data_IF_876463254721
#
_entry.id   IF_876463254721
#
_cell.length_a   1.000
_cell.length_b   1.000
_cell.length_c   1.000
_cell.angle_alpha   90.00
_cell.angle_beta   90.00
_cell.angle_gamma   90.00
#
_symmetry.space_group_name_H-M   'P 1'
#
loop_
_entity.id
_entity.type
_entity.pdbx_description
1 polymer ?
#
# COMPACT_ATOMS: atom_id res chain seq x y z
N UNK A 1 18.74 -15.65 10.92
CA UNK A 1 18.08 -15.17 10.39
C UNK A 1 16.89 -15.92 9.77
N UNK A 2 15.28 -15.66 10.53
CA UNK A 2 14.36 -16.59 10.38
C UNK A 2 13.87 -15.47 8.94
N UNK A 3 13.72 -16.72 7.86
CA UNK A 3 13.41 -16.39 6.44
C UNK A 3 11.54 -16.06 6.77
N UNK A 4 11.31 -14.69 6.35
CA UNK A 4 9.52 -14.18 6.89
C UNK A 4 8.78 -15.28 5.44
N UNK A 5 9.52 -15.82 4.56
CA UNK A 5 8.68 -16.80 4.14
C UNK A 5 7.91 -18.38 4.10
N UNK A 6 8.46 -18.50 5.52
CA UNK A 6 7.71 -19.16 6.15
C UNK A 6 6.79 -19.29 7.28
N UNK A 7 6.15 -17.94 7.56
CA UNK A 7 5.36 -17.62 8.33
C UNK A 7 4.18 -17.29 7.59
N UNK A 8 3.84 -17.80 6.60
CA UNK A 8 2.54 -17.57 5.33
C UNK A 8 1.83 -16.19 5.71
N UNK A 9 3.09 -15.41 5.21
CA UNK A 9 2.87 -13.95 4.89
C UNK A 9 2.31 -14.27 3.26
N UNK A 10 1.10 -13.39 3.34
CA UNK A 10 -0.07 -13.71 2.57
C UNK A 10 0.17 -11.67 2.25
N UNK A 11 1.33 -11.20 1.97
CA UNK A 11 2.01 -9.67 1.71
C UNK A 11 1.53 -10.03 -0.34
N UNK A 12 0.19 -9.09 -0.77
CA UNK A 12 0.14 -9.07 -1.74
C UNK A 12 1.17 -8.21 -2.95
N UNK A 13 2.19 -7.62 -2.32
CA UNK A 13 3.28 -7.37 -3.40
C UNK A 13 4.48 -7.59 -2.37
N UNK A 14 5.43 -8.44 -2.64
CA UNK A 14 6.98 -8.03 -2.35
C UNK A 14 7.88 -8.07 -3.98
N UNK A 15 8.57 -6.71 -3.60
CA UNK A 15 9.41 -6.59 -4.64
C UNK A 15 10.90 -6.96 -4.03
N UNK A 16 10.65 -8.38 -3.96
CA UNK A 16 11.92 -9.42 -3.77
C UNK A 16 13.02 -9.64 -5.27
N UNK A 17 13.52 -8.73 -5.34
CA UNK A 17 15.04 -9.70 -5.76
C UNK A 17 16.45 -8.80 -5.35
N UNK A 18 17.50 -9.63 -4.48
CA UNK A 18 18.66 -9.16 -4.22
C UNK A 18 19.50 -8.84 -5.66
N UNK A 19 20.40 -7.55 -5.38
CA UNK A 19 21.62 -7.31 -6.95
C UNK A 19 22.44 -8.78 -6.57
N UNK A 20 22.33 -9.28 -8.21
CA UNK A 20 23.37 -9.84 -8.47
C UNK A 20 24.69 -8.73 -8.43
N UNK A 21 26.01 -9.28 -7.44
CA UNK A 21 26.86 -8.10 -7.30
C UNK A 21 27.96 -9.16 -8.42
N UNK A 22 28.06 -8.40 -10.11
CA UNK A 22 29.44 -8.18 -10.51
C UNK A 22 29.88 -7.27 -10.57
N UNK A 23 31.19 -7.03 -9.68
CA UNK A 23 32.18 -5.90 -9.86
C UNK A 23 32.48 -5.82 -11.29
N UNK A 24 32.80 -4.72 -11.99
CA UNK A 24 33.64 -4.15 -12.99
C UNK A 24 33.96 -2.87 -12.90
N UNK A 25 34.70 -2.16 -13.45
CA UNK A 25 35.77 -1.28 -13.02
C UNK A 25 35.03 -0.40 -14.61
N UNK A 26 35.06 0.96 -14.00
CA UNK A 26 35.21 2.28 -15.12
C UNK A 26 35.46 1.76 -16.43
N UNK A 27 35.18 1.77 -17.58
CA UNK A 27 35.14 2.87 -18.85
C UNK A 27 34.50 2.41 -19.83
N UNK A 28 33.84 3.37 -20.31
CA UNK A 28 33.25 3.34 -21.42
C UNK A 28 32.05 2.70 -21.91
N UNK A 29 31.37 3.06 -22.84
CA UNK A 29 29.67 3.44 -23.24
C UNK A 29 29.76 2.55 -25.01
N UNK A 30 29.39 1.59 -25.37
CA UNK A 30 29.75 1.20 -26.61
C UNK A 30 28.35 0.16 -26.56
N UNK A 31 27.47 0.46 -26.79
CA UNK A 31 26.24 -0.10 -27.84
C UNK A 31 26.34 -1.54 -28.34
N UNK A 32 26.30 -3.09 -27.81
CA UNK A 32 25.76 -4.09 -28.39
C UNK A 32 26.38 -5.21 -27.14
N UNK A 33 25.11 -5.98 -27.16
CA UNK A 33 25.22 -7.37 -27.48
C UNK A 33 24.26 -8.48 -26.28
N UNK A 34 23.55 -8.80 -27.50
CA UNK A 34 22.62 -10.34 -26.95
C UNK A 34 21.51 -10.80 -26.02
N UNK A 35 20.23 -11.20 -26.46
CA UNK A 35 20.18 -12.39 -26.90
C UNK A 35 19.86 -13.68 -26.07
N UNK A 36 19.48 -13.64 -24.81
CA UNK A 36 19.15 -14.59 -24.25
C UNK A 36 17.32 -15.00 -24.36
N UNK A 37 17.43 -16.32 -24.27
CA UNK A 37 15.80 -16.53 -24.66
C UNK A 37 14.62 -16.37 -23.55
N UNK A 38 14.55 -15.20 -23.77
CA UNK A 38 13.21 -14.72 -23.13
C UNK A 38 12.07 -16.63 -24.11
N UNK A 39 11.16 -16.86 -22.69
CA UNK A 39 10.44 -17.95 -22.96
C UNK A 39 8.89 -16.93 -22.74
N UNK A 40 8.64 -16.25 -23.86
CA UNK A 40 7.61 -15.40 -23.47
C UNK A 40 7.11 -15.49 -25.50
N UNK A 41 7.15 -16.71 -25.49
CA UNK A 41 6.14 -16.76 -26.61
C UNK A 41 4.22 -16.72 -26.45
N UNK A 42 4.06 -16.18 -25.79
CA UNK A 42 2.94 -16.19 -25.28
C UNK A 42 2.29 -15.12 -26.02
N UNK A 43 3.15 -13.94 -26.67
CA UNK A 43 2.62 -12.53 -27.10
C UNK A 43 1.42 -12.97 -27.99
N UNK A 44 1.58 -13.82 -29.08
CA UNK A 44 0.90 -13.81 -30.25
C UNK A 44 -0.25 -14.91 -30.37
N UNK A 45 -0.07 -15.57 -29.14
CA UNK A 45 -1.38 -16.56 -29.29
C UNK A 45 -2.65 -16.81 -28.67
N UNK A 46 -3.20 -16.71 -29.10
CA UNK A 46 -4.80 -16.77 -28.26
C UNK A 46 -5.52 -17.92 -28.07
N UNK A 47 -5.94 -18.09 -27.18
CA UNK A 47 -6.19 -19.70 -26.48
C UNK A 47 -5.17 -20.58 -25.86
N UNK A 48 -4.01 -20.37 -25.37
CA UNK A 48 -3.79 -21.15 -24.61
C UNK A 48 -3.63 -20.63 -23.23
N UNK A 49 -4.07 -21.68 -22.36
CA UNK A 49 -4.00 -21.57 -21.33
C UNK A 49 -2.54 -21.61 -20.92
N UNK A 50 -2.18 -20.63 -20.14
CA UNK A 50 -0.91 -20.33 -19.75
C UNK A 50 -0.45 -21.39 -18.37
N UNK A 51 0.15 -22.37 -18.68
CA UNK A 51 0.52 -23.43 -17.53
C UNK A 51 1.50 -23.34 -16.72
N UNK A 52 2.45 -21.99 -17.43
CA UNK A 52 3.30 -21.62 -16.19
C UNK A 52 3.16 -21.20 -14.87
N UNK A 53 1.71 -21.13 -14.78
CA UNK A 53 0.90 -20.68 -13.41
C UNK A 53 1.09 -21.93 -12.75
N UNK A 54 1.40 -23.26 -12.94
CA UNK A 54 0.73 -24.03 -12.13
C UNK A 54 1.96 -25.20 -11.26
N UNK A 55 3.30 -24.68 -11.75
CA UNK A 55 3.76 -25.32 -10.13
C UNK A 55 4.41 -24.26 -9.55
N UNK A 56 3.91 -24.29 -8.32
CA UNK A 56 4.38 -24.03 -6.75
C UNK A 56 2.66 -24.89 -5.81
N UNK A 57 3.25 -25.53 -5.45
CA UNK A 57 2.17 -25.94 -4.33
C UNK A 57 2.21 -25.04 -3.36
N UNK A 58 0.20 -24.36 -3.20
CA UNK A 58 0.28 -23.58 -2.15
C UNK A 58 0.00 -23.94 -0.98
N UNK A 59 0.93 -23.61 0.19
CA UNK A 59 1.06 -24.37 1.25
C UNK A 59 -0.55 -23.59 2.12
N UNK A 60 -0.75 -22.09 1.71
CA UNK A 60 -1.65 -21.11 2.43
C UNK A 60 -3.21 -21.95 2.34
N UNK A 61 -3.65 -22.80 1.85
CA UNK A 61 -4.96 -23.09 1.57
C UNK A 61 -5.56 -23.42 3.17
N UNK A 62 -5.06 -23.27 4.30
CA UNK A 62 -5.36 -23.88 5.78
C UNK A 62 -5.77 -22.50 6.93
N UNK A 63 -5.37 -21.32 6.19
CA UNK A 63 -6.21 -20.49 6.80
C UNK A 63 -6.87 -20.01 7.34
N UNK A 64 -7.74 -19.87 5.91
CA UNK A 64 -9.71 -19.51 5.54
C UNK A 64 -10.44 -20.68 6.02
N UNK A 65 -10.03 -21.56 6.56
CA UNK A 65 -10.58 -22.74 6.80
C UNK A 65 -11.03 -22.68 8.81
N UNK A 66 -10.48 -21.78 9.40
CA UNK A 66 -10.38 -22.08 10.82
C UNK A 66 -11.00 -20.67 11.86
N UNK A 67 -12.41 -20.44 11.60
CA UNK A 67 -13.33 -20.46 12.83
C UNK A 67 -14.32 -20.45 12.02
N UNK A 68 -15.19 -21.22 12.13
CA UNK A 68 -16.48 -21.26 12.41
C UNK A 68 -17.25 -21.32 13.81
N UNK A 69 -17.11 -19.94 14.48
CA UNK A 69 -18.23 -19.43 15.89
C UNK A 69 -18.82 -18.72 15.39
N UNK A 70 -20.24 -18.38 15.22
CA UNK A 70 -21.07 -17.99 15.01
C UNK A 70 -20.89 -17.21 15.85
N UNK A 71 -20.21 -15.85 16.38
CA UNK A 71 -20.64 -14.57 17.03
C UNK A 71 -21.60 -13.38 15.98
N UNK A 72 -23.06 -14.06 15.43
CA UNK A 72 -24.09 -13.28 15.58
C UNK A 72 -24.75 -12.71 17.26
N UNK A 73 -24.01 -11.90 17.27
CA UNK A 73 -24.80 -10.66 17.96
C UNK A 73 -24.92 -9.66 17.64
N UNK A 74 -25.37 -9.71 16.08
CA UNK A 74 -26.15 -8.37 15.80
C UNK A 74 -26.97 -7.86 16.52
N UNK A 75 -26.56 -6.98 16.99
CA UNK A 75 -28.46 -6.19 17.69
C UNK A 75 -28.99 -5.62 16.32
N UNK A 76 -30.05 -6.02 15.87
CA UNK A 76 -30.86 -5.89 14.95
C UNK A 76 -31.56 -4.22 14.69
N UNK A 77 -30.69 -2.64 15.46
CA UNK A 77 -31.37 -1.87 15.31
C UNK A 77 -30.43 -0.97 14.35
N UNK A 78 -29.13 -1.70 14.16
CA UNK A 78 -28.52 -0.37 13.10
C UNK A 78 -28.68 -0.79 11.44
N UNK A 79 -29.04 0.54 10.90
CA UNK A 79 -29.06 0.70 9.33
C UNK A 79 -27.57 -0.19 8.55
N UNK A 80 -27.75 -0.95 8.05
CA UNK A 80 -26.64 -1.86 7.08
C UNK A 80 -25.52 -0.72 6.53
N UNK A 81 -23.97 -0.54 7.25
CA UNK A 81 -23.11 0.66 6.95
C UNK A 81 -22.76 0.04 5.05
N UNK A 82 -22.93 1.42 4.45
CA UNK A 82 -22.76 1.10 3.62
C UNK A 82 -21.69 0.84 2.95
N UNK A 83 -21.68 0.23 1.64
CA UNK A 83 -20.46 -0.49 1.05
C UNK A 83 -19.42 0.44 0.67
N UNK A 84 -17.90 0.40 0.32
CA UNK A 84 -17.09 1.04 0.12
C UNK A 84 -17.04 1.90 -1.51
N UNK A 85 -18.06 1.02 -2.27
CA UNK A 85 -18.28 1.91 -3.61
C UNK A 85 -19.54 2.75 -3.72
N UNK A 86 -20.56 2.20 -3.16
CA UNK A 86 -21.46 3.36 -2.65
C UNK A 86 -20.80 4.49 -1.74
N UNK A 87 -20.28 4.45 -1.12
CA UNK A 87 -19.35 6.05 -0.52
C UNK A 87 -18.68 6.35 -1.85
N UNK A 88 -18.09 6.16 -2.53
CA UNK A 88 -17.36 6.71 -3.76
C UNK A 88 -17.95 7.07 -4.44
N UNK A 89 -19.28 6.12 -4.94
CA UNK A 89 -20.34 7.16 -6.07
C UNK A 89 -21.37 8.21 -5.27
N UNK A 90 -21.04 8.35 -4.00
CA UNK A 90 -22.10 9.12 -3.62
C UNK A 90 -20.56 10.58 -3.29
N UNK A 91 -19.40 10.10 -2.89
CA UNK A 91 -18.82 11.27 -2.92
C UNK A 91 -18.34 11.72 -4.32
N UNK A 92 -18.29 10.95 -5.61
CA UNK A 92 -18.07 11.54 -6.73
C UNK A 92 -19.33 12.04 -7.72
N UNK A 93 -20.56 11.70 -6.80
CA UNK A 93 -21.73 12.17 -7.78
C UNK A 93 -21.96 14.00 -6.99
N UNK A 94 -21.64 14.07 -5.42
CA UNK A 94 -20.96 15.41 -4.85
C UNK A 94 -20.10 16.50 -5.48
N UNK A 95 -19.38 15.73 -6.93
CA UNK A 95 -18.43 16.65 -7.22
C UNK A 95 -16.75 16.09 -6.91
N UNK A 96 -16.96 15.16 -5.48
CA UNK A 96 -15.71 14.97 -4.96
C UNK A 96 -14.55 14.39 -4.97
N UNK A 97 -13.55 14.99 -5.99
CA UNK A 97 -12.52 14.60 -6.48
C UNK A 97 -11.21 15.65 -5.84
N UNK A 98 -10.22 15.12 -5.32
CA UNK A 98 -9.24 15.80 -4.80
C UNK A 98 -7.97 16.26 -6.02
N UNK A 99 -8.21 15.59 -7.20
CA UNK A 99 -7.85 15.34 -8.68
C UNK A 99 -8.13 16.70 -9.23
N UNK A 100 -7.01 17.39 -10.04
CA UNK A 100 -7.03 18.42 -11.16
C UNK A 100 -7.79 17.57 -12.50
N UNK A 101 -6.85 16.26 -12.31
CA UNK A 101 -7.54 15.46 -13.66
C UNK A 101 -8.29 14.10 -13.14
N UNK A 102 -9.31 13.82 -14.23
CA UNK A 102 -9.49 12.58 -13.66
C UNK A 102 -8.52 11.91 -14.31
N UNK A 103 -8.93 10.40 -13.83
CA UNK A 103 -7.87 8.97 -14.10
C UNK A 103 -8.62 8.59 -15.60
N UNK A 104 -7.90 8.45 -17.01
CA UNK A 104 -7.98 7.97 -17.75
C UNK A 104 -8.71 6.84 -17.83
N UNK A 105 -9.66 6.45 -18.52
CA UNK A 105 -10.30 5.25 -18.46
C UNK A 105 -10.81 4.62 -19.74
N UNK A 106 -9.96 3.87 -20.55
CA UNK A 106 -9.94 3.36 -21.37
C UNK A 106 -10.28 1.52 -21.70
N UNK A 107 -11.38 1.86 -22.72
CA UNK A 107 -12.19 0.31 -22.50
C UNK A 107 -12.09 -0.32 -24.33
N UNK A 108 -10.58 -0.04 -24.26
CA UNK A 108 -10.29 -0.80 -25.70
C UNK A 108 -8.72 -1.32 -25.53
N UNK A 109 -8.30 -2.55 -25.34
CA UNK A 109 -6.64 -2.43 -25.21
C UNK A 109 -6.43 -3.05 -27.00
N UNK A 110 -5.20 -2.25 -27.30
CA UNK A 110 -4.57 -2.60 -28.64
C UNK A 110 -3.18 -2.96 -28.17
N UNK A 111 -3.15 -4.38 -29.17
CA UNK A 111 -1.06 -4.58 -28.71
C UNK A 111 -0.64 -4.15 -30.03
N UNK A 112 0.53 -3.77 -29.85
CA UNK A 112 1.72 -3.59 -31.14
C UNK A 112 2.38 -3.95 -30.94
N UNK A 113 3.44 -3.24 -31.80
CA UNK A 113 4.97 -2.92 -31.69
C UNK A 113 5.68 -2.20 -32.96
N UNK A 114 6.43 -1.41 -31.53
CA UNK A 114 7.34 0.03 -32.31
C UNK A 114 8.21 -0.29 -33.25
N UNK A 115 8.50 0.57 -33.85
CA UNK A 115 9.69 0.35 -35.25
C UNK A 115 11.11 -0.33 -34.48
N UNK A 116 10.94 -0.73 -33.49
CA UNK A 116 12.07 -1.02 -32.83
C UNK A 116 11.87 -3.10 -32.74
N UNK A 117 10.54 -3.02 -32.69
CA UNK A 117 10.14 -4.39 -32.47
C UNK A 117 9.73 -4.46 -30.89
N UNK A 118 9.92 -3.60 -29.93
CA UNK A 118 9.32 -3.75 -28.64
C UNK A 118 7.72 -3.53 -28.60
N UNK A 119 7.40 -4.84 -27.33
CA UNK A 119 5.85 -4.95 -27.59
C UNK A 119 5.37 -3.16 -26.84
N UNK A 120 4.17 -3.49 -27.22
CA UNK A 120 3.21 -2.24 -27.13
C UNK A 120 2.01 -2.97 -26.49
N UNK A 121 1.25 -2.07 -25.49
CA UNK A 121 -0.36 -1.34 -25.44
C UNK A 121 -0.54 -0.01 -25.30
N UNK A 122 -1.19 -0.44 -26.46
CA UNK A 122 -1.79 1.09 -26.85
C UNK A 122 -0.29 1.96 -26.64
N UNK A 123 -0.47 3.04 -25.82
CA UNK A 123 0.79 4.08 -25.76
C UNK A 123 2.10 3.96 -25.17
N UNK A 124 1.77 2.48 -24.53
CA UNK A 124 3.28 2.07 -23.82
C UNK A 124 3.78 1.35 -24.49
N UNK A 125 5.14 1.75 -24.44
CA UNK A 125 6.54 0.67 -24.68
C UNK A 125 6.77 -0.52 -23.35
N UNK A 126 6.30 -1.67 -23.60
CA UNK A 126 7.05 -2.59 -22.71
C UNK A 126 8.42 -1.90 -22.43
N UNK A 127 9.20 -2.26 -20.77
CA UNK A 127 10.77 -2.11 -20.39
C UNK A 127 11.22 -3.45 -19.78
N UNK A 128 9.69 -3.86 -19.10
CA UNK A 128 10.59 -5.05 -18.35
C UNK A 128 9.48 -5.17 -16.89
N UNK A 129 9.66 -6.73 -16.27
CA UNK A 129 9.01 -6.88 -15.30
C UNK A 129 9.72 -6.23 -13.82
N UNK A 130 9.38 -5.45 -12.98
CA UNK A 130 9.52 -4.28 -11.96
C UNK A 130 9.03 -4.92 -10.55
N UNK A 131 8.02 -6.23 -10.42
CA UNK A 131 7.55 -6.75 -9.61
C UNK A 131 6.75 -7.57 -9.99
N UNK A 132 5.93 -8.62 -8.97
CA UNK A 132 5.16 -9.66 -8.83
C UNK A 132 4.00 -9.23 -7.71
N UNK A 133 2.68 -9.30 -7.70
CA UNK A 133 1.43 -9.79 -6.96
C UNK A 133 0.30 -10.95 -6.96
N UNK A 134 -0.12 -11.01 -5.74
CA UNK A 134 -0.86 -12.17 -5.97
C UNK A 134 -2.19 -12.11 -7.12
N UNK A 135 -2.26 -11.38 -7.94
CA UNK A 135 -3.33 -11.62 -9.15
C UNK A 135 -2.54 -11.44 -10.27
N UNK A 136 -1.41 -10.78 -10.13
CA UNK A 136 -0.71 -10.41 -11.32
C UNK A 136 0.76 -9.84 -11.33
N UNK A 137 1.25 -9.22 -12.52
CA UNK A 137 2.36 -8.80 -12.53
C UNK A 137 2.86 -7.56 -12.26
N UNK A 138 3.52 -6.66 -11.93
CA UNK A 138 4.34 -5.41 -12.30
C UNK A 138 5.48 -5.07 -13.21
N UNK A 139 5.00 -3.94 -13.92
CA UNK A 139 5.91 -3.65 -15.01
C UNK A 139 6.25 -2.41 -16.04
N UNK A 140 7.78 -2.31 -16.08
CA UNK A 140 7.66 -0.71 -16.33
C UNK A 140 7.48 -0.32 -17.79
N UNK A 141 6.75 0.20 -18.13
CA UNK A 141 6.20 0.98 -19.20
C UNK A 141 7.05 2.22 -19.53
N UNK A 142 6.69 2.78 -20.67
CA UNK A 142 7.33 4.23 -21.30
C UNK A 142 6.46 4.64 -22.06
N UNK A 143 5.19 5.63 -22.01
CA UNK A 143 4.73 5.98 -22.83
C UNK A 143 5.18 7.10 -23.75
N UNK A 144 5.01 6.86 -25.14
CA UNK A 144 5.29 7.66 -26.25
C UNK A 144 4.98 8.96 -26.82
N UNK A 145 3.87 8.80 -25.59
CA UNK A 145 2.98 10.63 -26.51
C UNK A 145 4.20 11.95 -25.47
N UNK A 146 4.42 11.18 -23.75
CA UNK A 146 4.66 12.06 -22.71
C UNK A 146 6.71 12.22 -22.31
N UNK A 147 6.84 10.60 -23.06
CA UNK A 147 8.34 9.83 -22.74
C UNK A 147 8.82 9.68 -21.45
N UNK A 148 7.57 9.67 -20.37
CA UNK A 148 7.59 9.30 -18.96
C UNK A 148 7.37 7.86 -18.86
N UNK A 149 7.90 7.37 -17.52
CA UNK A 149 8.00 5.80 -16.93
C UNK A 149 6.08 5.83 -16.34
N UNK A 150 6.29 4.58 -16.59
CA UNK A 150 4.94 4.41 -15.68
C UNK A 150 4.94 2.61 -15.05
N UNK A 151 4.45 2.51 -13.62
CA UNK A 151 4.11 1.09 -13.02
C UNK A 151 2.90 0.96 -13.85
N UNK A 152 2.41 -0.33 -14.58
CA UNK A 152 1.43 -0.89 -14.62
C UNK A 152 1.49 -2.17 -14.20
N UNK A 153 0.53 -2.52 -13.23
CA UNK A 153 0.22 -3.67 -12.90
C UNK A 153 -0.94 -4.12 -13.15
N UNK A 154 -0.55 -5.53 -14.18
CA UNK A 154 -1.49 -6.13 -15.30
C UNK A 154 -1.56 -7.76 -14.35
N UNK A 155 -3.23 -7.39 -14.62
CA UNK A 155 -3.76 -8.41 -13.14
C UNK A 155 -4.70 -9.48 -14.13
N UNK A 156 -5.35 -10.51 -14.04
CA UNK A 156 -5.70 -11.51 -14.80
C UNK A 156 -7.23 -11.56 -14.31
N UNK A 157 -8.23 -11.31 -14.89
CA UNK A 157 -9.41 -11.61 -14.48
C UNK A 157 -10.41 -12.66 -14.82
N UNK A 158 -10.11 -13.58 -15.30
CA UNK A 158 -10.52 -15.04 -14.53
C UNK A 158 -10.33 -15.27 -13.59
N UNK A 159 -8.67 -15.18 -13.29
CA UNK A 159 -8.25 -15.50 -12.08
C UNK A 159 -8.88 -15.19 -11.22
N UNK A 160 -9.37 -13.71 -10.97
CA UNK A 160 -9.64 -13.10 -10.23
C UNK A 160 -11.35 -13.46 -9.89
N UNK A 161 -12.02 -13.12 -10.82
CA UNK A 161 -13.46 -13.59 -10.49
C UNK A 161 -13.52 -15.31 -10.39
N UNK A 162 -12.65 -15.89 -9.85
CA UNK A 162 -12.65 -17.18 -9.41
C UNK A 162 -12.79 -17.43 -7.74
N UNK A 163 -11.57 -16.37 -7.74
CA UNK A 163 -10.69 -16.19 -5.96
C UNK A 163 -11.87 -15.24 -5.19
N UNK A 164 -12.57 -15.94 -4.08
CA UNK A 164 -13.48 -15.65 -3.74
C UNK A 164 -12.28 -15.29 -2.01
N UNK A 165 -12.78 -14.32 -1.56
CA UNK A 165 -12.15 -13.39 -0.52
C UNK A 165 -13.23 -13.25 0.95
N UNK A 166 -14.77 -13.26 0.65
CA UNK A 166 -15.75 -13.85 1.51
C UNK A 166 -17.02 -13.81 0.65
N UNK A 167 -17.55 -14.80 1.35
CA UNK A 167 -18.76 -15.78 0.31
C UNK A 167 -19.34 -15.27 -0.74
N UNK A 168 -19.60 -13.84 -0.62
CA UNK A 168 -19.91 -12.84 -1.92
C UNK A 168 -19.23 -11.91 -2.61
N UNK A 169 -17.70 -12.18 -2.10
CA UNK A 169 -16.83 -11.24 -2.40
C UNK A 169 -15.95 -11.88 -3.73
N UNK A 170 -15.06 -11.01 -4.87
CA UNK A 170 -14.20 -11.73 -5.34
C UNK A 170 -13.42 -10.55 -5.52
N UNK A 171 -11.80 -11.21 -5.65
CA UNK A 171 -10.56 -10.86 -5.80
C UNK A 171 -10.96 -9.43 -7.02
N UNK A 172 -11.51 -9.77 -7.78
CA UNK A 172 -11.67 -8.45 -8.64
C UNK A 172 -12.79 -7.49 -7.63
N UNK A 173 -13.60 -7.44 -6.97
CA UNK A 173 -14.55 -6.46 -6.27
C UNK A 173 -13.29 -5.91 -5.55
N UNK A 174 -12.57 -6.35 -5.08
CA UNK A 174 -10.90 -5.67 -4.17
C UNK A 174 -10.27 -4.56 -5.04
N UNK A 175 -10.11 -4.82 -6.13
CA UNK A 175 -9.20 -4.21 -7.19
C UNK A 175 -9.95 -2.98 -7.93
N UNK A 176 -11.76 -3.24 -7.97
CA UNK A 176 -12.45 -2.48 -7.98
C UNK A 176 -12.84 -1.59 -7.18
N UNK A 177 -12.46 -1.87 -5.99
CA UNK A 177 -12.37 -0.84 -5.03
C UNK A 177 -11.19 0.15 -4.62
N UNK A 178 -9.76 -0.88 -4.88
CA UNK A 178 -8.30 -0.36 -5.09
C UNK A 178 -8.53 0.76 -6.13
N UNK A 179 -9.06 0.70 -7.22
CA UNK A 179 -8.97 1.79 -8.16
C UNK A 179 -9.72 2.74 -7.61
N UNK A 180 -11.47 2.47 -7.46
CA UNK A 180 -12.31 3.47 -6.95
C UNK A 180 -11.71 4.51 -5.52
N UNK A 181 -11.28 3.82 -5.33
CA UNK A 181 -10.07 4.70 -3.96
C UNK A 181 -9.16 5.42 -4.68
N UNK A 182 -8.18 4.98 -5.24
CA UNK A 182 -7.39 5.75 -6.10
C UNK A 182 -7.58 6.92 -7.23
N UNK A 183 -8.75 6.54 -8.09
CA UNK A 183 -9.61 7.69 -8.31
C UNK A 183 -9.81 9.23 -8.08
N UNK A 184 -10.29 8.80 -6.90
CA UNK A 184 -10.25 10.05 -6.02
C UNK A 184 -9.28 10.77 -5.14
N UNK A 185 -8.33 10.43 -5.05
CA UNK A 185 -7.13 10.62 -4.63
C UNK A 185 -5.93 11.99 -5.16
N UNK A 186 -5.55 12.41 -4.57
CA UNK A 186 -4.34 13.29 -5.09
C UNK A 186 -3.71 13.53 -3.74
N UNK A 187 -2.25 13.61 -3.37
CA UNK A 187 -1.25 13.85 -2.38
C UNK A 187 0.24 13.66 -3.41
N UNK A 188 1.19 14.91 -2.78
CA UNK A 188 2.57 14.20 -3.20
C UNK A 188 3.04 13.21 -2.42
N UNK A 189 3.02 12.59 -1.37
CA UNK A 189 3.15 11.58 -0.73
C UNK A 189 2.40 10.09 -1.15
N UNK A 190 0.99 10.37 -2.15
CA UNK A 190 0.33 9.21 -2.26
C UNK A 190 0.95 8.68 -3.94
N UNK A 191 0.90 7.74 -4.14
CA UNK A 191 1.26 6.71 -5.75
C UNK A 191 -0.06 7.33 -6.55
N UNK A 192 -0.13 8.46 -7.50
CA UNK A 192 -1.40 8.47 -8.48
C UNK A 192 -1.52 6.92 -9.35
N UNK A 193 -3.03 6.94 -9.65
CA UNK A 193 -3.27 6.03 -10.27
C UNK A 193 -3.28 7.05 -12.08
N UNK A 194 -2.48 6.67 -12.72
CA UNK A 194 -2.84 7.85 -14.17
C UNK A 194 -4.31 7.04 -15.23
N UNK A 195 -4.55 5.38 -15.63
CA UNK A 195 -4.94 5.07 -16.66
C UNK A 195 -5.59 3.80 -15.71
N UNK A 196 -6.80 3.35 -16.48
CA UNK A 196 -7.19 2.40 -15.97
C UNK A 196 -7.75 1.41 -17.36
N UNK A 197 -7.27 0.61 -17.75
CA UNK A 197 -7.73 -0.25 -19.27
C UNK A 197 -7.94 -1.41 -19.07
N UNK A 198 -9.45 -1.02 -19.08
CA UNK A 198 -10.54 -2.07 -18.97
C UNK A 198 -11.53 -2.85 -19.72
N UNK A 199 -10.77 -3.63 -20.70
CA UNK A 199 -11.45 -4.24 -22.16
C UNK A 199 -11.94 -5.35 -21.63
N UNK A 200 -13.49 -5.46 -22.10
CA UNK A 200 -14.46 -6.40 -21.46
C UNK A 200 -14.19 -7.25 -22.39
N UNK A 201 -12.99 -8.06 -23.34
CA UNK A 201 -12.99 -8.23 -24.63
C UNK A 201 -11.52 -9.18 -24.07
N UNK A 202 -11.28 -8.66 -22.97
CA UNK A 202 -9.54 -8.91 -22.79
C UNK A 202 -9.83 -9.72 -21.74
N UNK A 203 -9.19 -10.83 -21.75
CA UNK A 203 -8.57 -11.75 -19.90
C UNK A 203 -7.88 -10.86 -18.87
N UNK A 204 -7.44 -9.50 -19.32
CA UNK A 204 -6.17 -8.78 -18.68
C UNK A 204 -7.46 -7.41 -18.45
N UNK A 205 -6.49 -6.74 -16.49
CA UNK A 205 -7.08 -5.89 -16.56
C UNK A 205 -5.45 -4.88 -16.12
N UNK A 206 -5.51 -3.94 -16.62
CA UNK A 206 -4.08 -2.83 -16.01
C UNK A 206 -4.56 -1.62 -15.83
N UNK A 207 -3.70 -1.52 -14.54
CA UNK A 207 -4.07 -0.24 -14.09
C UNK A 207 -2.44 0.51 -14.10
N UNK A 208 -2.25 1.81 -14.42
CA UNK A 208 -1.39 2.74 -14.86
C UNK A 208 -1.08 3.33 -14.21
N UNK A 209 0.22 3.22 -13.08
CA UNK A 209 0.72 3.76 -11.90
C UNK A 209 1.63 5.04 -12.10
N UNK A 210 1.90 5.99 -11.75
CA UNK A 210 3.32 7.02 -11.72
C UNK A 210 3.92 5.57 -11.53
N UNK A 211 5.74 5.93 -12.04
CA UNK A 211 6.23 4.87 -11.52
C UNK A 211 7.39 5.79 -10.91
N UNK A 212 7.67 5.11 -9.55
CA UNK A 212 8.86 6.00 -8.53
C UNK A 212 9.94 5.05 -8.01
N UNK A 213 11.23 5.50 -8.05
CA UNK A 213 12.05 4.99 -9.14
C UNK A 213 13.14 3.65 -7.68
N UNK A 214 12.77 4.63 -6.67
CA UNK A 214 13.52 3.55 -5.11
C UNK A 214 12.40 3.02 -4.59
N UNK A 215 12.49 2.52 -3.01
CA UNK A 215 12.20 2.10 -1.96
C UNK A 215 12.76 2.34 -0.93
N UNK A 216 12.08 2.37 0.15
CA UNK A 216 12.58 2.92 1.52
C UNK A 216 13.73 1.37 1.50
N UNK A 217 15.08 1.40 1.56
CA UNK A 217 16.00 0.56 2.23
C UNK A 217 16.60 0.54 3.78
N UNK A 218 15.79 -0.53 4.60
CA UNK A 218 16.33 -0.28 5.93
C UNK A 218 17.22 -1.28 6.31
N UNK A 219 17.28 -2.47 6.17
CA UNK A 219 17.89 -3.42 6.45
C UNK A 219 19.44 -2.86 7.17
N UNK A 220 19.73 -2.06 7.44
CA UNK A 220 20.82 -1.44 7.92
C UNK A 220 20.88 -0.23 9.05
N UNK A 221 19.82 -0.03 8.95
CA UNK A 221 19.15 1.13 9.37
C UNK A 221 19.73 2.34 8.62
N UNK A 222 18.83 3.33 8.81
CA UNK A 222 18.58 4.89 8.03
C UNK A 222 19.32 5.81 9.02
N UNK A 223 20.41 6.67 8.90
CA UNK A 223 20.57 7.43 9.86
C UNK A 223 19.19 8.80 10.06
N UNK A 224 18.96 8.89 11.40
CA UNK A 224 17.88 9.65 11.87
C UNK A 224 17.29 11.09 11.20
N UNK A 225 18.69 11.89 10.33
CA UNK A 225 18.09 12.80 9.28
C UNK A 225 17.02 12.12 8.49
N UNK A 226 17.14 11.25 7.40
CA UNK A 226 17.04 10.54 6.29
C UNK A 226 15.42 9.93 7.55
N UNK A 227 15.61 9.40 8.33
CA UNK A 227 14.49 9.08 8.54
C UNK A 227 13.62 10.21 8.90
N UNK A 228 13.49 11.26 9.52
CA UNK A 228 13.05 12.44 9.85
C UNK A 228 11.98 12.60 8.59
N UNK A 229 12.96 13.00 7.36
CA UNK A 229 12.89 13.37 5.93
C UNK A 229 11.60 12.26 5.12
N UNK A 230 11.85 10.75 5.44
CA UNK A 230 10.82 10.04 5.68
C UNK A 230 9.51 9.85 6.56
N UNK A 231 9.56 10.17 7.56
CA UNK A 231 8.51 10.10 8.48
C UNK A 231 7.67 11.25 8.28
N UNK A 232 8.27 12.64 8.42
CA UNK A 232 7.16 13.60 7.81
C UNK A 232 6.56 13.22 6.33
N UNK A 233 6.83 12.81 5.35
CA UNK A 233 6.61 12.34 4.19
C UNK A 233 5.33 11.48 4.17
N UNK A 234 5.18 10.64 5.05
CA UNK A 234 4.81 9.29 5.33
C UNK A 234 3.60 9.70 6.06
N UNK A 235 3.83 10.67 7.35
CA UNK A 235 2.66 11.31 8.07
C UNK A 235 1.72 12.40 7.30
N UNK A 236 2.41 12.86 6.50
CA UNK A 236 2.10 14.14 5.63
C UNK A 236 0.66 12.92 4.82
N UNK A 237 1.09 12.02 4.16
CA UNK A 237 0.34 11.22 3.20
C UNK A 237 -0.92 10.49 4.17
N UNK A 238 -0.41 9.67 5.30
CA UNK A 238 -1.62 9.22 6.10
C UNK A 238 -2.59 10.49 6.55
N UNK A 239 -2.39 11.45 7.24
CA UNK A 239 -3.25 12.13 7.66
C UNK A 239 -3.95 12.69 6.76
N UNK A 240 -3.28 12.91 5.75
CA UNK A 240 -4.46 13.31 4.30
C UNK A 240 -5.50 12.05 3.86
N UNK A 241 -4.85 10.86 4.09
CA UNK A 241 -5.59 9.55 4.00
C UNK A 241 -6.75 9.41 5.24
N UNK A 242 -6.73 9.92 6.51
CA UNK A 242 -7.21 9.81 7.33
C UNK A 242 -8.47 11.06 7.26
N UNK A 243 -8.21 12.09 7.44
CA UNK A 243 -8.69 13.11 6.79
C UNK A 243 -9.43 12.79 5.72
N UNK A 244 -9.74 12.00 4.91
CA UNK A 244 -10.97 11.34 3.76
C UNK A 244 -11.74 10.08 4.34
N UNK A 245 -11.36 9.65 5.63
CA UNK A 245 -12.13 8.73 6.34
C UNK A 245 -11.37 6.91 5.41
N UNK A 246 -10.69 7.52 4.98
CA UNK A 246 -9.52 5.93 4.50
C UNK A 246 -8.63 5.52 5.49
N UNK A 247 -8.61 4.51 5.53
CA UNK A 247 -7.73 3.46 6.36
C UNK A 247 -6.83 2.62 5.73
N UNK A 248 -5.99 3.19 6.09
CA UNK A 248 -4.84 2.20 4.71
C UNK A 248 -4.12 0.70 5.08
N UNK A 249 -4.24 0.41 6.41
CA UNK A 249 -3.98 -1.16 7.17
C UNK A 249 -2.77 -1.55 6.22
N UNK A 250 -2.19 -1.21 5.57
CA UNK A 250 -1.01 -1.68 5.17
C UNK A 250 0.18 -0.76 4.95
N UNK A 251 0.64 0.23 6.19
CA UNK A 251 1.71 0.84 6.01
C UNK A 251 3.01 0.24 6.48
N UNK A 252 4.18 0.31 6.10
CA UNK A 252 5.18 -0.48 6.46
C UNK A 252 6.37 -0.35 5.02
N UNK A 253 7.29 -0.20 5.00
CA UNK A 253 8.82 0.05 4.17
C UNK A 253 8.27 -0.36 3.17
N UNK A 254 7.74 -1.76 2.30
CA UNK A 254 7.56 -2.15 1.24
C UNK A 254 7.08 -1.41 0.30
N UNK A 255 5.40 -0.99 0.95
CA UNK A 255 4.51 -0.14 0.27
C UNK A 255 4.81 1.41 0.45
N UNK A 256 5.86 2.15 0.63
CA UNK A 256 6.76 3.27 0.67
C UNK A 256 7.89 3.32 -0.43
N UNK A 257 7.99 4.05 -1.33
CA UNK A 257 7.99 4.44 -2.57
C UNK A 257 9.21 5.34 -2.12
N UNK A 258 10.09 5.36 -2.84
CA UNK A 258 11.15 6.83 -2.76
C UNK A 258 11.55 7.50 -3.86
N UNK A 259 11.09 9.03 -4.48
CA UNK A 259 11.22 9.47 -5.85
C UNK A 259 12.60 9.67 -5.36
N UNK A 260 13.51 9.87 -6.99
CA UNK A 260 14.73 10.39 -7.34
C UNK A 260 15.25 11.74 -6.49
N UNK A 261 14.13 12.31 -6.17
CA UNK A 261 14.58 13.91 -5.18
C UNK A 261 14.24 13.43 -4.07
N UNK A 262 14.31 12.42 -3.21
CA UNK A 262 14.22 11.77 -1.55
C UNK A 262 12.71 11.76 -0.91
N UNK A 263 11.74 11.99 -2.15
CA UNK A 263 10.53 12.23 -1.17
C UNK A 263 9.60 10.70 -1.10
N UNK A 264 8.73 10.53 -0.20
CA UNK A 264 8.26 9.61 0.28
C UNK A 264 6.88 9.46 -0.59
N UNK A 265 6.42 8.15 -1.17
CA UNK A 265 5.00 8.04 -1.64
C UNK A 265 4.74 6.64 -0.90
N UNK A 266 3.16 6.68 -0.87
CA UNK A 266 2.71 5.37 0.12
C UNK A 266 1.55 4.78 -1.45
N UNK A 267 2.20 3.71 -1.39
CA UNK A 267 1.69 2.86 -2.68
C UNK A 267 0.57 1.87 -1.87
N UNK A 268 0.05 0.67 -2.53
CA UNK A 268 -0.41 -0.27 -2.20
C UNK A 268 -1.86 0.10 -1.57
N UNK A 269 -3.14 -0.19 -1.93
CA UNK A 269 -4.20 0.28 -1.97
C UNK A 269 -5.16 -0.91 -1.48
N UNK A 270 -4.28 -1.76 -1.77
CA UNK A 270 -5.13 -3.15 -1.70
C UNK A 270 -6.65 -3.67 -0.62
N UNK A 271 -5.71 -3.63 0.94
CA UNK A 271 -6.37 -3.88 1.78
C UNK A 271 -7.04 -2.55 2.64
N UNK A 272 -7.08 -1.26 1.72
CA UNK A 272 -7.60 0.09 2.83
C UNK A 272 -9.19 0.08 2.47
N UNK A 273 -9.75 0.52 3.64
CA UNK A 273 -11.13 0.72 3.72
C UNK A 273 -11.54 2.28 4.20
N UNK A 274 -12.81 2.80 3.43
CA UNK A 274 -13.39 3.72 3.69
C UNK A 274 -14.64 4.19 4.24
N UNK A 275 -15.08 5.47 5.00
CA UNK A 275 -15.76 5.12 5.91
C UNK A 275 -16.66 6.43 6.06
N UNK A 276 -17.90 6.19 5.98
CA UNK A 276 -18.77 7.13 5.84
C UNK A 276 -19.01 8.37 6.64
N UNK A 277 -18.24 8.09 8.01
CA UNK A 277 -18.25 9.17 9.04
C UNK A 277 -16.81 9.26 9.68
N UNK A 278 -16.52 9.30 11.25
CA UNK A 278 -15.52 9.08 11.55
C UNK A 278 -15.64 7.96 12.36
N UNK A 279 -16.80 6.95 12.45
CA UNK A 279 -16.36 5.61 13.21
C UNK A 279 -15.64 4.67 12.11
N UNK A 280 -14.41 4.99 12.32
CA UNK A 280 -12.88 3.94 11.42
C UNK A 280 -13.44 2.79 12.28
N UNK A 281 -14.43 1.75 13.00
CA UNK A 281 -13.88 0.84 13.73
C UNK A 281 -14.40 -0.59 12.45
N UNK A 282 -13.13 -1.27 12.47
CA UNK A 282 -12.70 -2.61 11.80
C UNK A 282 -13.25 -3.84 12.95
N UNK A 283 -12.94 -4.71 12.33
CA UNK A 283 -13.01 -5.84 12.96
C UNK A 283 -12.45 -7.14 12.50
N UNK A 284 -11.72 -6.76 11.25
CA UNK A 284 -10.48 -7.96 10.78
C UNK A 284 -9.31 -7.04 10.40
N UNK A 285 -8.28 -7.42 10.81
CA UNK A 285 -6.73 -7.18 10.77
C UNK A 285 -6.31 -7.34 9.11
N UNK A 286 -6.34 -7.13 8.00
CA UNK A 286 -5.38 -7.16 7.07
C UNK A 286 -4.55 -6.88 7.23
N UNK A 287 -3.15 -7.81 6.54
CA UNK A 287 -2.00 -6.70 6.40
C UNK A 287 -0.54 -7.31 7.07
N UNK A 288 0.37 -7.20 7.17
CA UNK A 288 1.49 -8.05 7.33
C UNK A 288 1.47 -8.40 8.97
N UNK A 289 1.41 -9.23 9.71
CA UNK A 289 1.56 -9.18 10.66
C UNK A 289 2.73 -8.74 11.78
N UNK A 290 3.94 -8.44 11.45
CA UNK A 290 5.17 -7.83 11.83
C UNK A 290 4.58 -6.24 12.50
N UNK A 291 3.47 -5.67 11.77
CA UNK A 291 3.06 -4.27 11.92
C UNK A 291 1.82 -4.31 12.19
N UNK A 292 1.21 -5.20 12.67
CA UNK A 292 -0.17 -5.31 13.27
C UNK A 292 -0.20 -4.79 14.75
N UNK A 293 -1.31 -4.05 14.89
CA UNK A 293 -1.40 -3.38 16.35
C UNK A 293 -1.77 -4.54 17.69
N UNK A 294 -1.40 -4.05 18.83
CA UNK A 294 -1.98 -4.35 19.78
C UNK A 294 -3.44 -5.40 20.08
N UNK A 295 -4.09 -3.65 19.72
CA UNK A 295 -5.48 -4.55 19.97
C UNK A 295 -5.99 -5.45 19.05
N UNK A 296 -5.60 -5.38 17.95
CA UNK A 296 -5.91 -5.73 15.96
C UNK A 296 -5.57 -7.73 16.66
N UNK A 297 -4.51 -8.02 17.57
CA UNK A 297 -3.87 -9.45 17.59
C UNK A 297 -5.12 -10.25 18.74
N UNK A 298 -6.35 -9.14 18.84
CA UNK A 298 -7.20 -9.81 19.90
C UNK A 298 -8.52 -10.32 19.57
N UNK A 299 -8.53 -10.30 18.21
CA UNK A 299 -9.90 -10.27 16.98
C UNK A 299 -11.24 -9.60 17.35
N UNK A 300 -11.06 -8.22 18.34
CA UNK A 300 -11.86 -7.15 18.80
C UNK A 300 -11.74 -6.90 17.82
N UNK A 301 -12.89 -5.31 17.76
CA UNK A 301 -13.22 -4.17 16.94
C UNK A 301 -12.17 -3.23 17.64
N UNK A 302 -11.47 -3.06 16.28
CA UNK A 302 -10.55 -1.57 16.66
C UNK A 302 -10.46 -0.59 16.25
N UNK A 303 -9.97 0.67 16.39
CA UNK A 303 -10.00 1.87 15.65
C UNK A 303 -8.96 2.19 14.99
N UNK A 304 -9.02 2.09 13.39
CA UNK A 304 -8.00 2.04 12.24
C UNK A 304 -7.01 2.74 12.41
N UNK A 305 -7.26 4.67 12.67
CA UNK A 305 -6.44 5.10 12.52
C UNK A 305 -5.44 5.30 13.91
N UNK A 306 -5.61 4.85 14.76
CA UNK A 306 -4.89 4.11 15.58
C UNK A 306 -4.15 3.15 15.31
N UNK A 307 -4.55 2.26 14.34
CA UNK A 307 -3.84 1.11 13.79
C UNK A 307 -2.83 1.53 13.23
N UNK A 308 -3.06 2.46 12.35
CA UNK A 308 -2.19 2.89 11.16
C UNK A 308 -0.72 3.60 11.42
N UNK A 309 -1.34 4.70 12.78
CA UNK A 309 -0.74 4.96 13.87
C UNK A 309 0.62 4.33 14.61
N UNK A 310 0.42 3.12 14.99
CA UNK A 310 1.25 2.27 15.30
C UNK A 310 1.92 1.55 14.04
N UNK A 311 1.62 1.23 13.01
CA UNK A 311 2.40 0.63 11.87
C UNK A 311 3.01 1.98 11.85
N UNK A 312 3.09 3.22 11.43
CA UNK A 312 4.03 4.04 11.32
C UNK A 312 5.28 4.20 12.68
N UNK A 313 4.78 3.86 13.47
CA UNK A 313 6.06 3.72 14.79
C UNK A 313 6.79 2.48 14.38
N UNK A 314 6.44 1.51 14.13
CA UNK A 314 6.95 0.17 13.98
C UNK A 314 8.07 0.28 12.23
N UNK A 315 6.91 0.96 11.35
CA UNK A 315 8.01 1.77 10.20
C UNK A 315 9.50 2.33 10.63
N UNK A 316 8.77 3.28 11.56
CA UNK A 316 10.09 3.98 11.55
C UNK A 316 11.05 3.29 12.70
N UNK A 317 10.90 2.33 13.34
CA UNK A 317 11.76 1.51 14.30
C UNK A 317 12.45 0.56 13.29
N UNK A 318 11.92 0.30 12.23
CA UNK A 318 12.63 -0.78 11.20
C UNK A 318 13.47 0.22 10.53
N UNK A 319 13.15 1.86 10.02
CA UNK A 319 14.26 2.11 9.39
C UNK A 319 15.02 2.46 10.34
N UNK A 320 15.60 2.85 11.77
CA UNK A 320 16.53 3.36 12.45
C UNK A 320 17.17 2.36 12.49
N UNK A 321 16.65 1.50 12.81
CA UNK A 321 16.82 0.26 13.71
C UNK A 321 17.66 -1.29 12.48
N UNK A 322 17.08 -1.26 10.89
CA UNK A 322 17.59 -2.40 10.42
C UNK A 322 16.27 -3.47 10.70
N UNK A 323 15.85 -3.66 12.04
CA UNK A 323 15.11 -4.65 12.69
C UNK A 323 13.67 -4.56 12.86
N UNK A 324 12.60 -5.89 12.98
CA UNK A 324 11.34 -5.68 13.87
C UNK A 324 11.32 -5.55 15.34
N UNK A 325 10.41 -4.38 15.87
CA UNK A 325 10.25 -4.51 17.28
C UNK A 325 9.89 -5.72 17.72
N UNK A 326 9.18 -6.41 17.47
CA UNK A 326 8.45 -7.59 18.11
C UNK A 326 8.21 -8.62 17.74
N UNK A 327 9.43 -9.00 16.50
CA UNK A 327 9.76 -10.86 15.79
C UNK A 327 9.53 -11.57 16.59
N UNK A 328 8.67 -12.86 16.84
CA UNK A 328 9.32 -13.96 17.41
C UNK A 328 9.39 -15.19 16.28
N UNK A 329 9.78 -16.38 16.33
CA UNK A 329 10.28 -17.17 15.67
C UNK A 329 8.65 -18.27 15.02
N UNK A 330 7.44 -18.03 15.70
CA UNK A 330 6.23 -18.49 15.63
C UNK A 330 5.44 -16.91 15.16
N UNK A 331 4.18 -16.99 14.51
CA UNK A 331 2.94 -15.97 14.77
C UNK A 331 2.72 -15.54 15.38
N UNK A 332 2.10 -16.60 16.99
CA UNK A 332 1.55 -16.63 17.60
C UNK A 332 2.54 -15.87 18.55
N UNK A 333 3.83 -16.34 18.93
CA UNK A 333 5.26 -15.39 19.93
C UNK A 333 5.36 -13.81 19.30
N UNK A 334 4.97 -13.76 18.16
CA UNK A 334 4.73 -12.26 17.27
C UNK A 334 4.07 -11.72 17.56
N UNK A 335 2.83 -12.20 18.10
CA UNK A 335 1.41 -11.44 18.40
C UNK A 335 1.77 -11.26 20.10
N UNK A 336 2.14 -12.53 20.36
CA UNK A 336 2.75 -12.37 22.33
C UNK A 336 3.18 -11.42 22.56
N UNK A 337 4.62 -10.59 21.15
CA UNK A 337 5.51 -9.92 21.63
C UNK A 337 4.75 -8.35 21.33
N UNK A 338 3.91 -8.42 20.57
CA UNK A 338 3.18 -7.47 19.85
C UNK A 338 2.38 -6.69 20.56
N UNK A 339 1.80 -7.79 22.02
CA UNK A 339 0.83 -7.46 23.02
C UNK A 339 1.60 -7.12 24.06
N UNK A 340 2.52 -7.86 24.56
CA UNK A 340 2.75 -7.78 26.19
C UNK A 340 4.59 -7.11 26.36
N UNK A 341 5.29 -7.27 24.74
CA UNK A 341 7.04 -6.81 25.41
C UNK A 341 6.79 -5.26 25.00
N UNK A 342 7.90 -4.49 25.89
CA UNK A 342 8.11 -3.27 25.21
C UNK A 342 8.95 -3.41 24.11
N UNK A 343 8.71 -2.23 23.39
CA UNK A 343 10.26 -2.09 21.93
C UNK A 343 11.84 -1.61 22.87
N UNK A 344 12.09 -2.34 21.66
CA UNK A 344 13.86 -2.61 22.46
C UNK A 344 14.46 -1.23 21.33
N UNK A 345 14.51 0.14 21.73
CA UNK A 345 14.95 1.10 21.17
C UNK A 345 16.55 1.61 21.89
N UNK A 346 17.30 1.26 20.64
CA UNK A 346 18.73 1.41 20.96
C UNK A 346 19.21 2.50 21.91
N UNK A 347 19.95 2.78 23.07
CA UNK A 347 20.49 3.64 23.58
C UNK A 347 21.44 5.02 22.59
N UNK A 348 21.45 4.41 21.82
CA UNK A 348 22.88 5.67 20.42
C UNK A 348 21.70 6.38 19.49
N UNK A 349 20.46 6.72 19.53
CA UNK A 349 19.50 7.46 19.38
C UNK A 349 19.29 8.42 19.94
N UNK A 350 18.78 9.71 19.58
CA UNK A 350 18.42 11.12 20.20
C UNK A 350 17.34 10.86 21.30
N UNK A 351 17.27 11.47 22.62
CA UNK A 351 16.30 11.11 23.62
C UNK A 351 14.97 11.86 23.16
N UNK A 352 14.92 12.45 22.16
CA UNK A 352 13.58 12.76 21.21
C UNK A 352 13.09 11.72 20.34
N UNK A 353 13.87 11.09 19.61
CA UNK A 353 13.35 10.12 19.17
C UNK A 353 12.65 8.94 20.17
N UNK A 354 13.45 8.26 21.11
CA UNK A 354 12.97 7.78 22.28
C UNK A 354 11.72 8.04 22.53
N UNK A 355 11.08 8.95 22.90
CA UNK A 355 10.21 9.58 23.47
C UNK A 355 9.37 9.28 22.33
N UNK A 356 9.57 9.82 20.69
CA UNK A 356 8.51 9.60 19.85
C UNK A 356 8.05 8.64 19.51
N UNK A 357 9.32 6.86 19.51
CA UNK A 357 8.71 5.64 19.96
C UNK A 357 8.21 5.30 20.47
N UNK A 358 8.01 5.83 22.16
CA UNK A 358 7.40 5.30 22.82
C UNK A 358 5.84 5.74 22.95
N UNK A 359 5.76 6.59 22.25
CA UNK A 359 4.70 7.60 22.23
C UNK A 359 3.58 6.97 20.92
N UNK A 360 4.05 6.46 19.97
CA UNK A 360 3.84 5.94 19.03
C UNK A 360 3.55 4.00 19.03
N UNK A 361 4.48 3.64 19.67
CA UNK A 361 4.29 2.07 20.18
C UNK A 361 3.98 2.08 21.33
N UNK A 362 2.73 2.95 22.03
CA UNK A 362 2.16 2.65 23.10
C UNK A 362 0.80 1.80 22.70
N UNK A 363 0.54 0.55 23.48
CA UNK A 363 0.36 -0.36 23.51
C UNK A 363 -1.30 -0.07 23.62
N UNK A 364 -1.62 0.42 24.55
CA UNK A 364 -3.24 1.14 24.99
C UNK A 364 -3.34 2.23 23.47
N UNK A 365 -4.40 1.76 22.53
CA UNK A 365 -4.54 2.87 21.43
C UNK A 365 -5.16 4.43 21.90
N UNK A 366 -5.62 4.33 23.26
CA UNK A 366 -6.46 5.72 23.82
C UNK A 366 -5.31 6.67 24.57
N UNK A 367 -4.11 6.03 24.88
CA UNK A 367 -2.95 6.54 25.20
C UNK A 367 -2.33 7.03 23.99
N UNK A 368 -2.15 6.62 22.66
CA UNK A 368 -1.34 6.45 21.55
C UNK A 368 -1.39 7.74 21.17
N UNK A 369 0.09 8.29 20.77
CA UNK A 369 -0.16 9.44 19.94
C UNK A 369 -0.81 9.47 18.74
N UNK A 370 -1.68 10.87 18.66
CA UNK A 370 -2.17 10.91 17.17
C UNK A 370 -1.54 11.49 16.28
N UNK A 371 -1.30 10.94 14.87
CA UNK A 371 -0.98 11.22 13.70
C UNK A 371 -0.74 13.19 13.56
N UNK A 372 -1.86 13.88 13.98
CA UNK A 372 -1.57 15.57 14.02
C UNK A 372 -0.69 15.31 15.31
N UNK A 373 -0.48 14.98 16.39
CA UNK A 373 0.02 15.28 17.83
C UNK A 373 2.03 14.88 17.22
N UNK A 374 1.92 13.81 17.19
CA UNK A 374 2.69 13.04 15.92
C UNK A 374 3.66 14.24 14.86
N UNK A 375 3.08 14.73 14.27
CA UNK A 375 3.00 15.97 13.28
C UNK A 375 3.57 17.00 13.67
N UNK A 376 3.48 17.15 15.16
CA UNK A 376 4.09 18.42 15.96
C UNK A 376 5.38 17.76 17.12
N UNK A 377 5.37 16.58 16.80
CA UNK A 377 6.54 16.29 17.94
C UNK A 377 7.40 17.08 17.54
N UNK A 378 8.80 16.99 18.70
CA UNK A 378 9.76 17.87 18.53
C UNK A 378 10.84 17.19 17.40
N UNK A 379 11.11 15.94 17.54
CA UNK A 379 11.87 15.02 16.57
C UNK A 379 11.49 15.26 15.12
N UNK A 380 9.72 15.17 14.91
CA UNK A 380 9.41 15.46 13.64
C UNK A 380 9.31 16.76 13.36
N UNK A 381 9.05 17.73 13.98
CA UNK A 381 9.15 19.02 13.35
C UNK A 381 10.33 19.63 13.63
N UNK A 382 11.13 19.55 14.15
CA UNK A 382 13.13 20.18 14.13
C UNK A 382 12.74 21.14 13.93
N UNK A 383 13.67 21.94 12.84
CA UNK A 383 13.75 23.49 12.58
C UNK A 383 12.59 23.74 11.66
N UNK A 384 11.82 23.14 10.60
CA UNK A 384 10.94 23.04 9.39
C UNK A 384 9.44 23.65 10.07
N UNK A 385 9.54 22.84 11.46
CA UNK A 385 8.07 22.88 12.22
C UNK A 385 6.94 21.76 12.34
N UNK A 386 6.29 22.09 12.46
CA UNK A 386 5.20 21.07 12.16
C UNK A 386 4.91 20.44 10.84
N UNK A 387 4.58 19.12 11.02
CA UNK A 387 4.20 18.61 9.19
C UNK A 387 3.18 19.42 8.87
N UNK A 388 2.64 19.85 7.54
CA UNK A 388 1.70 20.67 7.71
C UNK A 388 0.95 20.13 7.14
N UNK A 389 -1.08 20.13 7.47
CA UNK A 389 -1.79 19.45 7.23
C UNK A 389 -2.03 20.03 5.44
N UNK A 390 -2.14 18.81 4.89
CA UNK A 390 -2.61 19.00 3.41
C UNK A 390 -4.14 19.47 3.17
N UNK A 391 -4.20 19.97 2.35
CA UNK A 391 -5.32 21.73 2.16
C UNK A 391 -6.13 20.74 1.05
N UNK A 392 -6.68 19.77 1.40
CA UNK A 392 -7.68 18.94 -0.06
C UNK A 392 -8.25 20.19 -0.94
N UNK A 393 -8.57 20.35 -1.90
CA UNK A 393 -9.42 21.05 -2.80
C UNK A 393 -10.68 20.88 -2.78
N UNK A 394 -11.11 19.32 -2.52
CA UNK A 394 -12.09 19.02 -2.26
C UNK A 394 -13.46 19.41 -1.36
N UNK A 395 -12.32 20.04 -0.55
CA UNK A 395 -13.40 20.70 0.95
C UNK A 395 -13.78 19.71 2.07
N UNK A 396 -13.69 18.14 2.12
CA UNK A 396 -14.28 17.48 2.89
C UNK A 396 -13.83 17.35 4.24
N UNK A 397 -12.54 17.81 4.03
CA UNK A 397 -11.37 17.71 5.70
C UNK A 397 -12.10 19.17 6.11
N UNK A 398 -12.54 20.66 5.06
CA UNK A 398 -12.88 21.97 5.59
C UNK A 398 -14.40 21.40 6.51
N UNK A 399 -15.55 21.09 5.54
CA UNK A 399 -16.31 20.64 5.82
C UNK A 399 -16.71 20.37 7.64
N UNK A 400 -16.18 19.01 7.77
CA UNK A 400 -16.08 18.10 8.76
C UNK A 400 -15.50 19.28 10.37
N UNK A 401 -15.20 20.08 9.95
CA UNK A 401 -14.16 21.33 10.96
C UNK A 401 -15.47 22.17 11.61
N UNK A 402 -15.82 23.17 10.52
CA UNK A 402 -17.11 23.68 11.09
C UNK A 402 -18.28 23.08 11.24
N UNK A 403 -18.45 22.26 11.46
CA UNK A 403 -19.35 21.25 11.78
C UNK A 403 -19.26 20.79 13.26
N UNK A 404 -17.69 21.00 13.73
CA UNK A 404 -17.58 20.46 15.27
C UNK A 404 -17.58 21.60 16.21
N UNK A 405 -17.58 22.57 15.27
CA UNK A 405 -17.39 24.35 16.17
C UNK A 405 -18.43 24.44 16.53
N UNK A 406 -19.67 24.00 15.67
CA UNK A 406 -21.15 24.58 15.78
C UNK A 406 -21.46 23.40 16.74
N UNK A 407 -21.50 22.46 16.81
CA UNK A 407 -21.75 21.44 18.63
C UNK A 407 -21.51 21.59 19.71
N UNK A 408 -20.78 22.92 19.65
CA UNK A 408 -20.70 23.29 21.26
C UNK A 408 -21.35 25.15 21.42
N UNK A 409 -22.01 25.00 21.56
CA UNK A 409 -22.81 26.12 21.89
C UNK A 409 -24.21 26.20 22.30
#
# INVERSE_FOLDING_TARGET
MADLTDMGCCSCFSFLRKPSVKRQTSEDFDGSFYTGDDPDLSFYNGDGIDRSFFNGDDPDRSFYERDGTDYNHESDDEPPRKRSEDIILTRAQSGFACRESLVKETKKVVRSEDDLGNKMINQYVHLGKIGAGSYGKVVLYRNIEDGKLYAVKVLNKPHMLKVRVVRSETAMTDVIREVSLMKMLSHPNIVNLIEVIDDPNSDKFYMVLEYVEGKIVWDKGIGEATCRKYLRDIISGVMYLHSHNIIHSDIKPDNLLVTSTGNVKIGDFSVSQIFEDDDDMLRRSPGTPVFTAPECCQGSAYHGRSSDTWAVGVTLYCMITGRYPFLGETLQETYDKIVNDPADIPSNVSPQLVDLLERLLCKDPGDRITLEAAAAHPWVAGDEGPVPEYMCRCGFGRRKRNGSQEAVQ
#
